data_IF_439953597203
#
_entry.id   IF_439953597203
#
_cell.length_a   1.000
_cell.length_b   1.000
_cell.length_c   1.000
_cell.angle_alpha   90.00
_cell.angle_beta   90.00
_cell.angle_gamma   90.00
#
_symmetry.space_group_name_H-M   'P 1'
#
loop_
_entity.id
_entity.type
_entity.pdbx_description
1 polymer ?
#
# COMPACT_ATOMS: atom_id res chain seq x y z
N UNK A 1 14.18 -9.67 10.01
CA UNK A 1 12.81 -9.33 9.58
C UNK A 1 13.30 -9.86 8.09
N UNK A 2 12.71 -10.81 7.72
CA UNK A 2 12.82 -11.45 6.30
C UNK A 2 12.42 -10.17 5.41
N UNK A 3 13.63 -10.30 4.09
CA UNK A 3 12.93 -9.18 3.06
C UNK A 3 11.83 -9.18 2.44
N UNK A 4 10.87 -8.55 2.62
CA UNK A 4 9.47 -8.59 1.79
C UNK A 4 9.76 -8.36 0.07
N UNK A 5 8.80 -9.39 -0.39
CA UNK A 5 8.75 -10.07 -1.73
C UNK A 5 8.55 -8.33 -2.94
N UNK A 6 8.19 -7.63 -2.16
CA UNK A 6 8.14 -6.30 -2.95
C UNK A 6 9.26 -5.82 -3.51
N UNK A 7 9.78 -5.39 -2.04
CA UNK A 7 11.56 -4.71 -1.75
C UNK A 7 12.32 -5.79 -2.74
N UNK A 8 12.64 -6.92 -2.84
CA UNK A 8 12.94 -8.03 -3.63
C UNK A 8 12.72 -7.84 -5.06
N UNK A 9 11.70 -7.80 -5.46
CA UNK A 9 10.98 -7.72 -6.87
C UNK A 9 11.39 -6.27 -7.82
N UNK A 10 10.89 -5.28 -7.02
CA UNK A 10 10.80 -4.19 -7.41
C UNK A 10 11.95 -2.94 -7.17
N UNK A 11 12.29 -3.05 -5.74
CA UNK A 11 12.71 -1.72 -5.50
C UNK A 11 14.64 -2.57 -5.81
N UNK A 12 14.81 -3.59 -5.51
CA UNK A 12 16.46 -3.72 -5.66
C UNK A 12 16.66 -4.41 -6.63
N UNK A 13 15.69 -4.56 -8.19
CA UNK A 13 15.71 -4.89 -9.00
C UNK A 13 16.12 -3.60 -10.07
N UNK A 14 16.05 -2.26 -9.39
CA UNK A 14 16.23 -1.21 -10.45
C UNK A 14 16.12 0.06 -9.40
N UNK A 15 17.63 0.10 -9.02
CA UNK A 15 17.66 0.74 -7.95
C UNK A 15 18.19 2.28 -8.78
N UNK A 16 18.16 2.05 -10.01
CA UNK A 16 18.90 3.45 -10.60
C UNK A 16 17.40 4.33 -10.86
N UNK A 17 16.34 3.58 -10.61
CA UNK A 17 14.77 4.65 -10.79
C UNK A 17 14.82 5.25 -9.78
N UNK A 18 14.70 6.41 -9.76
CA UNK A 18 14.94 7.71 -8.78
C UNK A 18 13.51 7.01 -7.55
N UNK A 19 12.59 7.03 -8.20
CA UNK A 19 11.46 6.34 -7.28
C UNK A 19 12.13 5.21 -6.26
N UNK A 20 12.83 4.37 -6.59
CA UNK A 20 13.27 3.23 -5.77
C UNK A 20 13.87 3.58 -4.21
N UNK A 21 14.51 4.34 -3.75
CA UNK A 21 14.88 4.59 -2.55
C UNK A 21 14.08 5.53 -1.89
N UNK A 22 12.76 6.63 -2.58
CA UNK A 22 11.53 6.71 -1.94
C UNK A 22 10.94 5.61 -1.49
N UNK A 23 10.30 4.87 -2.60
CA UNK A 23 9.45 3.65 -2.49
C UNK A 23 9.65 2.80 -1.21
N UNK A 24 11.56 2.47 -1.01
CA UNK A 24 11.38 1.76 -0.24
C UNK A 24 11.66 1.94 1.63
N UNK A 25 11.54 3.01 1.73
CA UNK A 25 11.53 4.09 2.96
C UNK A 25 9.84 3.95 3.18
N UNK A 26 9.09 4.19 2.62
CA UNK A 26 7.68 4.66 2.65
C UNK A 26 7.21 3.09 2.91
N UNK A 27 7.60 2.03 2.03
CA UNK A 27 7.17 0.65 2.26
C UNK A 27 7.74 0.25 3.76
N UNK A 28 7.98 0.78 4.21
CA UNK A 28 9.40 0.34 5.54
C UNK A 28 8.17 1.26 6.65
N UNK A 29 7.73 2.22 6.71
CA UNK A 29 7.20 3.29 7.57
C UNK A 29 5.71 2.65 7.58
N UNK A 30 5.14 2.42 6.43
CA UNK A 30 3.96 1.80 5.88
C UNK A 30 3.88 0.82 7.06
N UNK A 31 4.97 -0.48 6.60
CA UNK A 31 5.04 -1.60 7.64
C UNK A 31 4.96 -1.00 9.33
N UNK A 32 5.67 -0.39 9.53
CA UNK A 32 5.72 -0.22 11.24
C UNK A 32 4.68 0.68 11.80
N UNK A 33 4.07 1.68 10.77
CA UNK A 33 2.81 1.89 11.24
C UNK A 33 1.82 0.67 11.01
N UNK A 34 1.74 -0.06 10.24
CA UNK A 34 0.47 -1.11 10.58
C UNK A 34 0.35 -2.24 11.03
N UNK A 35 2.09 -2.70 11.36
CA UNK A 35 2.85 -4.15 11.16
C UNK A 35 2.02 -5.45 10.97
N UNK A 36 1.11 -4.91 9.55
CA UNK A 36 1.21 -5.67 8.43
C UNK A 36 2.03 -6.93 8.05
N UNK A 37 1.89 -8.19 7.77
CA UNK A 37 3.15 -8.96 7.02
C UNK A 37 2.70 -8.88 5.26
N UNK A 38 3.92 -9.07 5.12
CA UNK A 38 3.34 -9.41 3.54
C UNK A 38 3.18 -11.14 3.06
N UNK A 39 1.91 -11.17 2.63
CA UNK A 39 1.91 -13.04 1.88
C UNK A 39 2.32 -12.93 1.02
N UNK A 40 2.65 -14.51 0.99
CA UNK A 40 3.34 -15.21 -0.34
C UNK A 40 2.42 -15.10 -1.53
N UNK A 41 3.08 -14.49 -2.95
CA UNK A 41 2.36 -14.65 -3.96
C UNK A 41 1.52 -15.70 -4.00
N UNK A 42 0.28 -16.11 -3.43
CA UNK A 42 -0.34 -17.30 -3.80
C UNK A 42 -1.54 -17.08 -4.26
N UNK A 43 -2.49 -18.28 -4.75
CA UNK A 43 -3.86 -17.92 -5.26
C UNK A 43 -4.93 -17.63 -4.15
N UNK A 44 -4.33 -17.02 -2.96
CA UNK A 44 -5.00 -16.26 -2.09
C UNK A 44 -5.07 -14.94 -2.22
N UNK A 45 -4.56 -14.19 -2.73
CA UNK A 45 -4.62 -12.85 -3.21
C UNK A 45 -5.86 -12.85 -4.38
N UNK A 46 -5.60 -13.70 -5.44
CA UNK A 46 -6.85 -13.95 -6.19
C UNK A 46 -8.03 -14.53 -5.52
N UNK A 47 -8.33 -14.85 -4.96
CA UNK A 47 -9.68 -15.41 -4.07
C UNK A 47 -9.89 -14.08 -3.16
N UNK A 48 -8.65 -13.41 -2.21
CA UNK A 48 -9.68 -12.10 -1.98
C UNK A 48 -9.96 -10.96 -2.73
N UNK A 49 -9.25 -10.96 -3.75
CA UNK A 49 -9.75 -9.91 -4.81
C UNK A 49 -10.83 -10.45 -5.34
N UNK A 50 -11.65 -11.85 -5.76
CA UNK A 50 -12.98 -11.98 -6.20
C UNK A 50 -13.58 -11.75 -4.99
N UNK A 51 -13.09 -12.06 -3.43
CA UNK A 51 -14.24 -11.99 -1.94
C UNK A 51 -14.79 -10.25 -2.03
N UNK A 52 -13.36 -10.03 -2.11
CA UNK A 52 -14.15 -8.13 -2.14
C UNK A 52 -14.73 -8.12 -3.17
N UNK A 53 -14.77 -8.50 -4.36
CA UNK A 53 -14.96 -7.73 -5.77
C UNK A 53 -14.76 -6.74 -6.48
N UNK A 54 -13.29 -6.46 -6.23
CA UNK A 54 -12.45 -5.79 -6.79
C UNK A 54 -12.98 -5.65 -8.37
N UNK A 55 -13.32 -4.55 -8.77
CA UNK A 55 -13.79 -4.71 -10.32
C UNK A 55 -12.43 -4.19 -11.00
N UNK A 56 -11.54 -3.04 -10.88
CA UNK A 56 -10.94 -2.10 -11.06
C UNK A 56 -9.97 -1.71 -10.65
N UNK A 57 -8.67 -1.35 -11.08
CA UNK A 57 -8.14 -0.52 -9.86
C UNK A 57 -6.63 -1.97 -9.32
N UNK A 58 -6.34 -2.73 -10.80
CA UNK A 58 -5.33 -3.82 -9.37
C UNK A 58 -3.80 -3.82 -9.79
N UNK A 59 -3.68 -2.67 -11.05
CA UNK A 59 -2.29 -3.06 -11.58
C UNK A 59 -0.75 -3.20 -11.04
N UNK A 60 -0.82 -2.65 -9.49
CA UNK A 60 -0.34 -3.55 -8.92
C UNK A 60 -0.98 -4.05 -7.10
N UNK A 61 -0.33 -5.16 -6.48
CA UNK A 61 -1.41 -5.72 -5.57
C UNK A 61 -0.63 -6.58 -5.10
N UNK A 62 -0.59 -6.41 -3.69
CA UNK A 62 0.13 -7.11 -2.51
C UNK A 62 -0.68 -7.25 -1.39
N UNK A 63 -0.87 -8.68 -1.41
CA UNK A 63 -1.71 -9.24 0.02
C UNK A 63 -0.83 -9.48 1.14
N UNK A 64 -1.75 -8.47 2.32
CA UNK A 64 -1.13 -8.69 3.67
C UNK A 64 -2.05 -9.15 4.60
N UNK A 65 -1.48 -9.76 6.06
CA UNK A 65 -1.92 -9.84 6.92
C UNK A 65 -1.38 -9.69 8.24
N UNK A 66 -2.54 -8.71 9.10
CA UNK A 66 -2.06 -8.38 10.43
C UNK A 66 -1.79 -9.67 11.10
N UNK A 67 -1.27 -9.82 12.58
CA UNK A 67 -1.32 -10.50 13.89
C UNK A 67 -2.92 -11.42 13.94
N UNK A 68 -3.75 -11.17 13.96
CA UNK A 68 -5.13 -11.98 13.91
C UNK A 68 -5.39 -12.85 12.63
N UNK A 69 -5.07 -12.71 11.41
CA UNK A 69 -5.47 -13.00 10.36
C UNK A 69 -5.99 -12.84 9.41
N UNK A 70 -6.39 -11.04 9.52
CA UNK A 70 -7.42 -10.50 8.77
C UNK A 70 -6.24 -10.20 7.57
N UNK A 71 -7.08 -9.97 6.39
CA UNK A 71 -6.24 -9.89 5.09
C UNK A 71 -6.91 -8.74 4.44
N UNK A 72 -5.66 -8.11 4.27
CA UNK A 72 -5.98 -6.80 3.41
C UNK A 72 -5.23 -6.81 2.24
N UNK A 73 -5.39 -6.18 0.93
CA UNK A 73 -4.84 -6.13 -0.28
C UNK A 73 -4.30 -4.28 0.02
N UNK A 74 -3.29 -4.19 -0.65
CA UNK A 74 -2.54 -3.15 -0.97
C UNK A 74 -2.34 -3.17 -2.28
N UNK A 75 -3.24 -1.94 -2.81
CA UNK A 75 -3.06 -1.69 -4.31
C UNK A 75 -2.89 -0.15 -4.59
N UNK A 76 -1.83 0.25 -6.08
CA UNK A 76 -1.64 1.05 -7.25
C UNK A 76 -2.58 0.82 -8.29
N UNK A 77 -3.95 2.05 -8.40
CA UNK A 77 -4.40 1.51 -10.06
C UNK A 77 -3.98 2.83 -11.03
N UNK A 78 -3.40 2.43 -12.19
CA UNK A 78 -3.14 3.31 -12.96
C UNK A 78 -4.57 4.12 -13.73
N UNK A 79 -4.45 4.99 -14.15
CA UNK A 79 -5.40 5.83 -14.56
C UNK A 79 -6.92 6.28 -13.47
N UNK A 80 -7.23 5.26 -12.80
CA UNK A 80 -8.30 5.63 -12.08
C UNK A 80 -8.34 5.96 -10.45
N UNK A 81 -9.22 6.71 -9.82
CA UNK A 81 -8.84 7.34 -8.67
C UNK A 81 -9.00 6.82 -7.19
N UNK A 82 -9.71 5.42 -7.47
CA UNK A 82 -10.29 4.66 -6.53
C UNK A 82 -10.85 3.00 -7.02
N UNK A 83 -10.30 2.17 -6.49
CA UNK A 83 -10.78 0.75 -6.66
C UNK A 83 -12.24 0.71 -6.70
N UNK A 84 -12.81 0.02 -7.47
CA UNK A 84 -14.52 -0.13 -7.19
C UNK A 84 -14.36 -1.49 -6.48
N UNK A 85 -14.87 -1.31 -5.25
CA UNK A 85 -14.98 -2.38 -4.58
C UNK A 85 -16.72 -2.43 -3.73
N UNK A 86 -17.12 -3.80 -4.11
CA UNK A 86 -18.68 -3.51 -3.61
C UNK A 86 -19.07 -4.94 -2.36
N UNK A 87 -17.69 -5.62 -1.93
CA UNK A 87 -17.87 -6.49 -1.08
C UNK A 87 -17.13 -6.54 0.32
N UNK A 88 -16.72 -4.85 0.42
CA UNK A 88 -15.54 -4.89 1.21
C UNK A 88 -15.11 -3.35 1.71
N UNK A 89 -14.21 -2.87 2.48
CA UNK A 89 -14.18 -1.46 2.30
C UNK A 89 -13.17 -1.17 2.11
N UNK A 90 -12.42 0.24 1.06
CA UNK A 90 -11.28 0.94 0.97
C UNK A 90 -10.89 2.06 2.05
N UNK A 91 -9.32 2.38 1.73
CA UNK A 91 -8.96 3.36 2.65
C UNK A 91 -8.07 4.03 1.63
N UNK A 92 -7.96 5.09 1.49
CA UNK A 92 -6.28 6.00 1.10
C UNK A 92 -5.59 5.94 2.16
N UNK A 93 -4.03 5.02 1.23
CA UNK A 93 -2.97 5.49 2.42
C UNK A 93 -2.33 6.68 2.19
N UNK A 94 -2.00 7.08 3.68
CA UNK A 94 -1.55 8.80 3.38
C UNK A 94 -0.09 8.75 2.28
N UNK A 95 0.05 9.71 1.55
CA UNK A 95 1.00 9.78 0.91
C UNK A 95 2.45 9.69 1.18
N UNK A 96 2.93 10.07 2.80
CA UNK A 96 3.80 10.11 3.13
C UNK A 96 4.38 8.64 3.79
N UNK A 97 3.17 7.71 3.78
CA UNK A 97 3.63 6.25 3.90
C UNK A 97 2.85 5.85 2.83
N UNK A 98 2.71 5.93 1.94
CA UNK A 98 2.07 5.31 0.70
C UNK A 98 3.19 4.80 -0.05
N UNK A 99 2.96 2.96 0.17
CA UNK A 99 4.07 2.42 -0.74
C UNK A 99 4.22 2.12 -1.89
N UNK A 100 2.96 2.73 -2.36
CA UNK A 100 2.73 2.43 -4.07
C UNK A 100 2.27 4.49 -4.35
N UNK A 101 2.99 4.68 -4.95
CA UNK A 101 3.13 6.45 -5.18
C UNK A 101 3.63 6.98 -6.23
N UNK A 102 3.39 6.43 -7.47
CA UNK A 102 4.57 6.75 -8.51
C UNK A 102 4.28 8.20 -9.31
N UNK A 103 5.08 8.15 -10.51
CA UNK A 103 5.67 9.52 -10.84
C UNK A 103 6.35 10.43 -10.11
N UNK A 104 7.70 10.16 -9.77
CA UNK A 104 8.58 10.70 -9.37
C UNK A 104 8.52 12.02 -9.87
N UNK A 105 8.87 13.06 -9.06
CA UNK A 105 8.82 14.76 -9.50
C UNK A 105 9.83 14.99 -8.33
N UNK A 106 11.01 15.76 -8.49
CA UNK A 106 12.07 16.53 -7.69
C UNK A 106 11.47 17.14 -7.06
N UNK A 107 10.18 17.69 -7.09
CA UNK A 107 9.84 19.38 -6.40
C UNK A 107 9.23 18.70 -5.29
N UNK A 108 9.74 18.93 -4.43
CA UNK A 108 9.04 18.63 -2.95
C UNK A 108 7.45 18.74 -2.41
N UNK A 109 6.86 19.82 -3.18
CA UNK A 109 5.75 20.57 -3.37
C UNK A 109 4.64 19.75 -4.29
N UNK A 110 5.27 18.59 -5.28
CA UNK A 110 4.81 18.00 -6.03
C UNK A 110 3.53 16.92 -5.40
N UNK A 111 2.91 16.62 -6.31
CA UNK A 111 2.10 15.27 -5.63
C UNK A 111 2.18 13.94 -6.24
N UNK A 112 2.03 13.23 -6.11
CA UNK A 112 2.31 12.10 -6.86
C UNK A 112 1.02 11.52 -7.50
N UNK A 113 1.51 10.73 -8.75
CA UNK A 113 0.74 10.87 -9.87
C UNK A 113 -0.22 9.61 -10.00
N UNK A 114 -0.12 8.85 -8.64
CA UNK A 114 -1.01 7.70 -8.32
C UNK A 114 -1.00 7.41 -6.99
N UNK A 115 -1.93 6.74 -6.45
CA UNK A 115 -2.33 6.88 -4.88
C UNK A 115 -2.10 5.04 -4.16
N UNK A 116 -1.73 4.70 -3.08
CA UNK A 116 -1.98 3.20 -2.53
C UNK A 116 -3.64 3.24 -2.17
N UNK A 117 -3.49 2.12 -2.15
CA UNK A 117 -5.21 1.91 -0.89
C UNK A 117 -5.61 0.60 -0.57
N UNK A 118 -5.68 0.69 0.56
CA UNK A 118 -5.56 -0.69 1.43
C UNK A 118 -7.13 -1.00 1.63
N UNK A 119 -7.44 -2.01 1.09
CA UNK A 119 -8.65 -3.00 0.74
C UNK A 119 -8.88 -4.05 1.85
N UNK A 120 -9.91 -4.26 2.41
CA UNK A 120 -10.69 -5.41 3.40
C UNK A 120 -11.81 -6.10 2.84
N UNK A 121 -12.32 -7.03 3.56
CA UNK A 121 -13.46 -7.33 3.32
C UNK A 121 -14.19 -6.63 4.23
N UNK A 122 -15.56 -7.65 4.02
CA UNK A 122 -16.52 -6.74 4.61
C UNK A 122 -16.45 -6.85 5.92
N UNK A 123 -16.19 -8.39 6.30
CA UNK A 123 -15.77 -8.03 7.89
C UNK A 123 -14.74 -7.77 8.68
N UNK A 124 -13.97 -7.04 8.20
CA UNK A 124 -12.81 -6.51 8.68
C UNK A 124 -12.92 -5.18 9.09
N UNK A 125 -13.83 -4.42 8.86
CA UNK A 125 -14.05 -3.00 8.73
C UNK A 125 -13.34 -2.25 10.13
N UNK A 126 -13.43 -2.95 10.94
CA UNK A 126 -12.88 -2.38 12.32
C UNK A 126 -11.53 -2.66 12.66
N UNK A 127 -10.73 -3.50 11.97
CA UNK A 127 -9.45 -3.76 11.71
C UNK A 127 -8.57 -2.82 10.52
N UNK A 128 -9.73 -2.61 9.54
CA UNK A 128 -9.11 -1.42 8.76
C UNK A 128 -9.24 0.00 9.05
N UNK A 129 -10.62 0.50 9.86
CA UNK A 129 -10.59 1.41 10.83
C UNK A 129 -9.32 2.14 11.71
N UNK A 130 -8.54 0.92 12.58
CA UNK A 130 -7.36 0.75 12.85
C UNK A 130 -6.19 1.00 12.21
N UNK A 131 -6.07 0.26 11.37
CA UNK A 131 -4.86 0.49 10.76
C UNK A 131 -4.82 2.09 10.38
N UNK A 132 -5.78 2.66 9.45
CA UNK A 132 -5.98 3.88 9.24
C UNK A 132 -6.08 4.85 10.05
N UNK A 133 -6.14 4.76 11.58
CA UNK A 133 -5.86 5.86 12.19
C UNK A 133 -4.12 5.99 12.36
N UNK A 134 -4.15 4.53 12.82
CA UNK A 134 -2.33 3.89 12.83
C UNK A 134 -1.94 5.05 11.47
N UNK A 135 -2.08 5.28 10.15
CA UNK A 135 -1.03 5.66 9.46
C UNK A 135 -1.46 6.96 9.67
N UNK A 136 -2.67 7.16 9.82
CA UNK A 136 -3.12 9.27 10.15
C UNK A 136 -2.11 9.51 11.16
N UNK A 137 -2.04 8.55 12.28
CA UNK A 137 -1.11 9.01 13.28
C UNK A 137 0.21 9.53 13.11
N UNK A 138 0.81 7.87 12.37
CA UNK A 138 2.06 8.07 11.76
C UNK A 138 2.60 9.51 10.43
N UNK A 139 1.42 9.42 9.72
CA UNK A 139 1.73 10.73 8.32
C UNK A 139 1.56 11.85 8.91
N UNK A 140 0.77 12.23 10.54
CA UNK A 140 0.96 13.33 10.97
C UNK A 140 2.22 13.74 11.37
N UNK A 141 3.14 12.54 11.98
CA UNK A 141 4.60 12.60 12.29
C UNK A 141 5.69 12.50 11.47
N UNK A 142 5.41 12.30 10.41
CA UNK A 142 6.47 11.88 8.97
C UNK A 142 6.85 13.21 8.25
N UNK A 143 7.95 13.65 9.03
CA UNK A 143 8.87 15.04 8.33
C UNK A 143 8.98 14.64 6.81
N UNK A 144 9.52 13.40 6.61
CA UNK A 144 9.91 13.74 5.13
C UNK A 144 8.80 13.50 3.98
N UNK A 145 9.14 14.13 3.18
CA UNK A 145 8.21 14.14 1.71
C UNK A 145 8.25 12.94 1.07
N UNK A 146 6.91 12.55 0.08
CA UNK A 146 7.07 10.95 -0.57
C UNK A 146 7.97 11.07 -1.50
N UNK A 147 8.43 11.85 -2.36
CA UNK A 147 10.32 11.92 -3.39
C UNK A 147 11.02 11.95 -2.51
N UNK A 148 11.47 12.33 -0.99
CA UNK A 148 12.70 12.78 -0.18
C UNK A 148 13.59 11.44 -0.63
N UNK A 149 14.91 11.46 -1.48
CA UNK A 149 15.52 10.64 -1.97
C UNK A 149 16.27 10.72 -0.26
#
# INVERSE_FOLDING_TARGET
MMPSNYIQSYVNRAPEIHEAAPRKWRFLEFLAATELREMPPTGAASRFIQRCQVQDGLDHATLFSNRQGTRFLLTEPYGTSLPVVTKGFVITVPIPLSPYCGLFDPDPLALPGTRSYLICDINSYFELDQIDRKLQAAASKCTKRWNEV
#
